data_IF_321365205719
#
_entry.id   IF_321365205719
#
_cell.length_a   1.000
_cell.length_b   1.000
_cell.length_c   1.000
_cell.angle_alpha   90.00
_cell.angle_beta   90.00
_cell.angle_gamma   90.00
#
_symmetry.space_group_name_H-M   'P 1'
#
loop_
_entity.id
_entity.type
_entity.pdbx_description
1 polymer ?
#
# COMPACT_ATOMS: atom_id res chain seq x y z
N UNK A 1 2.40 11.87 -8.36
CA UNK A 1 2.31 10.90 -9.04
C UNK A 1 0.74 10.34 -9.44
N UNK A 2 -0.07 9.93 -10.37
CA UNK A 2 -1.16 9.66 -11.04
C UNK A 2 -1.25 8.20 -10.54
N UNK A 3 -2.43 7.90 -10.71
CA UNK A 3 -3.31 6.46 -10.90
C UNK A 3 -2.55 5.40 -11.63
N UNK A 4 -2.30 5.64 -12.78
CA UNK A 4 -1.56 4.66 -13.67
C UNK A 4 -0.12 4.57 -12.83
N UNK A 5 0.36 5.32 -12.63
CA UNK A 5 1.83 5.55 -12.08
C UNK A 5 2.18 4.10 -11.02
N UNK A 6 0.94 4.67 -10.20
CA UNK A 6 0.95 3.77 -8.75
C UNK A 6 0.44 2.43 -9.30
N UNK A 7 0.04 1.95 -10.03
CA UNK A 7 -0.79 0.44 -10.56
C UNK A 7 0.58 -0.10 -11.53
N UNK A 8 1.48 0.60 -12.24
CA UNK A 8 2.81 0.35 -12.62
C UNK A 8 3.52 -0.58 -11.74
N UNK A 9 3.64 0.46 -10.65
CA UNK A 9 4.79 0.03 -9.52
C UNK A 9 4.36 -0.80 -8.50
N UNK A 10 3.28 -1.78 -9.26
CA UNK A 10 2.68 -2.83 -8.18
C UNK A 10 1.81 -2.40 -6.52
N UNK A 11 1.34 -1.03 -7.15
CA UNK A 11 0.35 -0.75 -6.04
C UNK A 11 -1.42 -1.49 -6.25
N UNK A 12 -1.78 -2.23 -5.52
CA UNK A 12 -2.72 -2.83 -5.47
C UNK A 12 -4.34 -1.62 -5.85
N UNK A 13 -5.29 -2.02 -6.77
CA UNK A 13 -6.22 -0.58 -7.20
C UNK A 13 -6.94 -0.65 -5.62
N UNK A 14 -7.09 -1.17 -4.55
CA UNK A 14 -7.64 -1.20 -3.50
C UNK A 14 -6.97 0.00 -2.59
N UNK A 15 -5.64 -0.30 -2.60
CA UNK A 15 -4.53 0.84 -1.97
C UNK A 15 -4.75 2.05 -2.79
N UNK A 16 -4.52 2.57 -4.02
CA UNK A 16 -4.51 3.65 -4.95
C UNK A 16 -4.82 4.99 -4.28
N UNK A 17 -6.19 4.65 -4.27
CA UNK A 17 -6.56 6.06 -3.10
C UNK A 17 -5.31 6.26 -1.53
N UNK A 18 -5.45 5.34 -0.97
CA UNK A 18 -4.82 5.40 0.09
C UNK A 18 -3.10 5.81 -0.18
N UNK A 19 -2.45 5.51 -0.72
CA UNK A 19 -1.78 5.72 -1.28
C UNK A 19 -1.32 7.27 -2.29
N UNK A 20 -2.73 7.87 -3.10
CA UNK A 20 -2.22 9.13 -3.30
C UNK A 20 -2.05 9.77 -1.90
N UNK A 21 -3.19 9.59 -1.48
CA UNK A 21 -3.44 10.52 0.05
C UNK A 21 -1.74 10.54 0.84
N UNK A 22 -1.48 9.24 0.80
CA UNK A 22 -0.09 9.35 2.09
C UNK A 22 0.98 10.18 1.12
N UNK A 23 1.42 10.04 -0.59
CA UNK A 23 2.06 10.79 -1.56
C UNK A 23 1.99 12.46 -0.85
N UNK A 24 0.51 12.97 -0.41
CA UNK A 24 0.10 14.18 -0.49
C UNK A 24 0.72 14.97 0.56
N UNK A 25 0.62 13.44 1.66
CA UNK A 25 0.98 13.82 3.44
C UNK A 25 2.40 13.90 3.04
N UNK A 26 3.25 12.91 2.69
CA UNK A 26 5.03 13.03 2.58
C UNK A 26 5.37 14.43 1.74
N UNK A 27 4.52 14.64 0.85
CA UNK A 27 5.38 16.13 0.32
C UNK A 27 4.94 17.28 0.73
N UNK A 28 3.82 17.18 1.82
CA UNK A 28 3.67 18.45 2.55
C UNK A 28 4.48 18.21 4.05
N UNK A 29 4.89 17.12 4.59
CA UNK A 29 5.81 16.99 6.09
C UNK A 29 6.99 17.09 5.71
N UNK A 30 7.49 16.60 4.36
CA UNK A 30 8.85 16.60 4.43
C UNK A 30 9.66 17.39 3.37
N UNK A 31 8.58 18.14 2.68
CA UNK A 31 9.10 18.52 1.68
C UNK A 31 10.06 17.97 0.29
N UNK A 32 9.62 16.66 0.23
CA UNK A 32 10.45 15.46 -0.58
C UNK A 32 9.98 15.40 -1.76
N UNK A 33 11.42 15.38 -2.26
CA UNK A 33 11.28 15.79 -3.65
C UNK A 33 10.54 14.60 -4.38
N UNK A 34 9.78 14.96 -5.52
CA UNK A 34 9.04 13.41 -6.36
C UNK A 34 9.39 12.72 -6.81
N UNK A 35 10.92 12.21 -6.83
CA UNK A 35 11.38 10.87 -7.25
C UNK A 35 11.76 10.17 -6.32
N UNK A 36 12.24 10.77 -4.87
CA UNK A 36 12.46 10.10 -3.88
C UNK A 36 11.30 9.06 -3.66
N UNK A 37 10.09 10.14 -3.51
CA UNK A 37 8.94 9.44 -2.88
C UNK A 37 8.28 8.06 -4.16
N UNK A 38 8.95 8.33 -5.40
CA UNK A 38 8.26 7.09 -6.30
C UNK A 38 9.08 5.62 -6.01
N UNK A 39 10.00 5.99 -5.52
CA UNK A 39 11.31 5.16 -5.26
C UNK A 39 10.62 4.09 -3.78
N UNK A 40 10.59 5.13 -3.04
CA UNK A 40 9.98 4.65 -1.55
C UNK A 40 8.43 3.93 -1.89
N UNK A 41 8.03 4.24 -2.46
CA UNK A 41 6.78 3.72 -2.83
C UNK A 41 6.82 2.58 -3.86
N UNK A 42 7.27 2.64 -4.50
CA UNK A 42 7.83 1.20 -4.88
C UNK A 42 9.16 0.12 -3.79
N UNK A 43 9.60 0.42 -3.49
CA UNK A 43 10.42 -0.44 -2.27
C UNK A 43 9.15 -0.99 -0.76
N UNK A 44 8.27 0.35 -0.71
CA UNK A 44 7.11 0.31 0.24
C UNK A 44 6.36 -1.27 -0.54
N UNK A 45 5.99 -1.34 -1.66
CA UNK A 45 5.20 -2.40 -2.34
C UNK A 45 6.01 -3.55 -2.48
N UNK A 46 7.45 -3.53 -2.95
CA UNK A 46 7.86 -4.74 -2.69
C UNK A 46 8.39 -5.47 -1.57
N UNK A 47 8.41 -4.78 -0.57
CA UNK A 47 8.84 -5.01 0.93
C UNK A 47 7.78 -4.04 1.88
N UNK A 48 6.35 -4.63 2.19
CA UNK A 48 5.54 -3.79 3.60
C UNK A 48 6.12 -3.68 4.65
N UNK A 49 6.49 -5.36 4.58
CA UNK A 49 7.26 -5.46 6.18
C UNK A 49 8.31 -4.42 6.37
N UNK A 50 8.95 -3.99 5.87
CA UNK A 50 10.15 -2.83 6.04
C UNK A 50 9.34 -1.52 6.82
N UNK A 51 8.05 -1.50 6.26
CA UNK A 51 7.88 -0.10 6.43
C UNK A 51 6.54 -0.08 7.49
N UNK A 52 6.56 -1.15 8.25
CA UNK A 52 5.16 -1.13 9.35
C UNK A 52 5.85 -0.20 10.89
N UNK A 53 7.06 -0.11 10.81
CA UNK A 53 7.44 1.04 12.12
C UNK A 53 7.24 2.90 11.34
N UNK A 54 7.10 2.52 10.15
CA UNK A 54 6.96 4.35 10.08
C UNK A 54 6.06 5.03 9.74
N UNK A 55 6.06 5.96 10.52
CA UNK A 55 4.66 6.46 11.31
C UNK A 55 4.35 7.45 9.82
N UNK A 56 4.50 7.55 8.61
CA UNK A 56 3.98 8.00 7.98
C UNK A 56 3.42 6.62 6.77
N UNK A 57 4.21 5.82 6.21
CA UNK A 57 4.27 4.66 5.58
C UNK A 57 3.72 3.46 5.81
N UNK A 58 3.45 3.28 7.42
CA UNK A 58 2.98 2.53 8.03
C UNK A 58 1.70 2.28 7.67
N UNK A 59 0.72 3.04 7.13
CA UNK A 59 -0.39 3.23 7.04
C UNK A 59 -0.79 2.62 5.47
N UNK A 60 -0.09 2.67 4.93
CA UNK A 60 -0.07 2.03 3.54
C UNK A 60 0.32 0.58 3.46
N UNK A 61 1.34 0.14 4.46
CA UNK A 61 2.52 -0.53 4.48
C UNK A 61 1.28 -2.07 4.99
N UNK A 62 0.76 -1.74 6.13
CA UNK A 62 -0.30 -2.42 7.39
C UNK A 62 -1.49 -3.04 5.94
N UNK A 63 -1.80 -1.99 5.01
CA UNK A 63 -2.88 -2.44 4.27
C UNK A 63 -2.66 -3.30 3.09
N UNK A 64 -0.88 -3.04 2.78
CA UNK A 64 -0.48 -4.09 2.21
C UNK A 64 -0.43 -5.35 2.18
N UNK A 65 -0.22 -5.83 3.59
CA UNK A 65 0.52 -6.90 4.31
C UNK A 65 -1.07 -7.74 4.43
N UNK A 66 -1.91 -6.50 4.80
CA UNK A 66 -3.25 -6.98 5.00
C UNK A 66 -4.18 -7.88 4.01
N UNK A 67 -4.19 -7.25 2.63
CA UNK A 67 -4.08 -7.86 1.62
C UNK A 67 -2.94 -9.08 1.58
N UNK A 68 -2.25 -9.32 1.48
CA UNK A 68 -1.07 -10.11 0.92
C UNK A 68 -1.47 -11.51 2.11
N UNK A 69 -1.59 -11.54 3.14
CA UNK A 69 -2.40 -12.11 3.95
C UNK A 69 -4.01 -12.56 4.30
N UNK A 70 -4.68 -11.77 3.40
CA UNK A 70 -5.97 -12.39 2.79
C UNK A 70 -6.47 -12.99 1.52
N UNK A 71 -5.91 -14.73 1.99
CA UNK A 71 -6.35 -15.88 1.10
C UNK A 71 -7.95 -15.95 1.58
N UNK A 72 -8.41 -15.80 0.54
CA UNK A 72 -10.41 -16.39 0.42
C UNK A 72 -10.63 -17.18 1.65
N UNK A 73 -11.29 -17.10 2.18
CA UNK A 73 -11.54 -18.44 2.98
C UNK A 73 -12.93 -18.79 2.35
N UNK A 74 -12.34 -19.63 1.75
CA UNK A 74 -13.41 -20.51 0.92
C UNK A 74 -14.73 -20.68 1.92
N UNK A 75 -15.98 -20.55 1.67
CA UNK A 75 -16.80 -20.56 2.18
C UNK A 75 -17.32 -22.21 2.42
N UNK A 76 -17.08 -22.67 3.18
CA UNK A 76 -17.43 -24.22 3.59
C UNK A 76 -18.51 -24.55 3.55
N UNK A 77 -19.50 -24.62 2.88
CA UNK A 77 -20.73 -25.24 2.66
C UNK A 77 -21.08 -26.06 4.28
N UNK A 78 -22.03 -24.99 4.89
CA UNK A 78 -22.62 -25.71 6.23
C UNK A 78 -23.81 -26.74 6.06
N UNK A 79 -23.23 -28.00 6.02
CA UNK A 79 -23.78 -29.25 5.73
C UNK A 79 -24.68 -28.86 7.18
N UNK A 80 -26.10 -28.49 7.29
CA UNK A 80 -27.19 -29.00 7.97
C UNK A 80 -27.91 -30.35 7.91
N UNK A 81 -27.37 -31.39 8.17
CA UNK A 81 -27.71 -32.28 8.34
C UNK A 81 -28.90 -32.58 9.52
#
# INVERSE_FOLDING_TARGET
MNKRQLLKIGVPERCVKKAMALIQDVVRLENARGKDIKQTIADLVANPDNYLKDELYAVLAVEMVSLRDHVPVEKVPIDLG
#
